data_IF_099408988206
#
_entry.id   IF_099408988206
#
_cell.length_a   1.000
_cell.length_b   1.000
_cell.length_c   1.000
_cell.angle_alpha   90.00
_cell.angle_beta   90.00
_cell.angle_gamma   90.00
#
_symmetry.space_group_name_H-M   'P 1'
#
loop_
_entity.id
_entity.type
_entity.pdbx_description
1 polymer ?
#
# COMPACT_ATOMS: atom_id res chain seq x y z
N UNK A 1 4.64 -2.24 26.59
CA UNK A 1 5.37 -1.22 27.57
C UNK A 1 5.70 0.07 26.81
N UNK A 2 6.11 1.15 27.69
CA UNK A 2 6.40 2.65 27.35
C UNK A 2 6.95 3.53 28.81
N UNK A 3 6.58 4.55 28.19
CA UNK A 3 7.25 6.01 29.51
C UNK A 3 5.91 6.19 29.34
N UNK A 4 5.29 6.72 30.87
CA UNK A 4 4.16 7.50 31.28
C UNK A 4 4.39 8.80 30.54
N UNK A 5 3.28 9.03 30.05
CA UNK A 5 2.77 10.55 29.34
C UNK A 5 2.33 11.18 30.14
N UNK A 6 0.59 10.51 30.78
CA UNK A 6 0.23 11.05 31.49
C UNK A 6 -1.04 10.42 32.51
N UNK A 7 -1.22 10.54 33.70
CA UNK A 7 -2.16 10.04 34.47
C UNK A 7 -3.16 10.39 34.46
N UNK A 8 -4.35 9.82 34.23
CA UNK A 8 -6.05 10.72 33.85
C UNK A 8 -6.42 10.27 35.09
N UNK A 9 -6.41 8.91 36.27
CA UNK A 9 -7.22 8.55 37.14
C UNK A 9 -6.30 8.73 38.56
N UNK A 10 -7.09 8.42 39.23
CA UNK A 10 -6.39 8.55 40.95
C UNK A 10 -7.24 7.14 41.52
N UNK A 11 -6.44 6.70 42.50
CA UNK A 11 -7.03 5.68 43.73
C UNK A 11 -8.28 5.79 43.90
N UNK A 12 -9.58 5.19 43.69
CA UNK A 12 -10.91 5.26 44.28
C UNK A 12 -11.16 5.90 43.23
N UNK A 13 -11.09 6.80 42.12
CA UNK A 13 -12.13 7.17 40.80
C UNK A 13 -12.76 6.29 40.71
N UNK A 14 -13.86 6.80 40.01
CA UNK A 14 -14.61 6.01 39.14
C UNK A 14 -14.55 5.92 37.84
N UNK A 15 -14.49 4.43 36.89
CA UNK A 15 -13.98 5.00 35.26
C UNK A 15 -15.45 3.95 34.68
N UNK A 16 -15.51 4.64 33.69
CA UNK A 16 -16.46 3.99 32.76
C UNK A 16 -15.48 3.23 31.41
N UNK A 17 -16.25 2.04 31.23
CA UNK A 17 -15.64 1.20 30.41
C UNK A 17 -14.99 1.95 28.57
N UNK A 18 -14.63 1.34 28.08
CA UNK A 18 -13.21 2.89 27.41
C UNK A 18 -12.99 3.61 27.93
N UNK A 19 -12.88 4.56 29.05
CA UNK A 19 -12.62 5.77 29.18
C UNK A 19 -10.89 5.42 29.11
N UNK A 20 -10.07 6.39 29.48
CA UNK A 20 -8.69 6.66 28.94
C UNK A 20 -8.32 6.64 30.26
N UNK A 21 -7.57 5.92 31.03
CA UNK A 21 -6.99 5.67 32.42
C UNK A 21 -5.61 5.88 32.61
N UNK A 22 -4.57 5.91 31.71
CA UNK A 22 -3.71 6.52 31.82
C UNK A 22 -2.83 6.20 29.88
N UNK A 23 -2.19 7.45 30.04
CA UNK A 23 -1.50 7.57 28.33
C UNK A 23 -0.15 7.45 27.98
N UNK A 24 0.78 6.76 27.59
CA UNK A 24 1.84 6.47 27.70
C UNK A 24 2.51 7.68 26.46
N UNK A 25 3.66 8.09 26.38
CA UNK A 25 4.51 8.76 25.66
C UNK A 25 4.24 8.36 24.15
N UNK A 26 3.62 9.21 23.54
CA UNK A 26 2.95 9.24 22.34
C UNK A 26 4.33 9.43 20.89
N UNK A 27 5.16 10.42 21.34
CA UNK A 27 5.84 11.29 20.41
C UNK A 27 6.91 10.44 19.26
N UNK A 28 7.08 9.20 20.07
CA UNK A 28 8.25 8.30 18.72
C UNK A 28 6.94 7.89 18.07
N UNK A 29 5.85 7.08 18.52
CA UNK A 29 5.08 6.29 17.69
C UNK A 29 4.64 7.19 16.74
N UNK A 30 3.82 8.55 17.41
CA UNK A 30 3.62 9.66 16.15
C UNK A 30 4.67 10.16 15.09
N UNK A 31 5.87 9.94 15.41
CA UNK A 31 6.83 10.73 14.48
C UNK A 31 7.43 9.46 13.44
N UNK A 32 6.80 8.39 14.06
CA UNK A 32 6.84 6.79 13.01
C UNK A 32 6.34 6.82 12.09
N UNK A 33 4.80 7.08 12.49
CA UNK A 33 3.48 7.30 11.79
C UNK A 33 3.80 8.48 10.92
N UNK A 34 3.50 9.85 11.05
CA UNK A 34 4.14 10.73 10.48
C UNK A 34 5.04 10.29 9.19
N UNK A 35 6.36 9.79 9.31
CA UNK A 35 7.34 9.29 8.44
C UNK A 35 6.75 8.36 7.33
N UNK A 36 5.95 7.30 8.09
CA UNK A 36 5.54 6.18 7.22
C UNK A 36 4.48 6.58 6.15
N UNK A 37 3.53 7.64 6.26
CA UNK A 37 2.54 8.54 5.26
C UNK A 37 2.70 9.49 4.97
N UNK A 38 4.16 10.03 5.20
CA UNK A 38 4.89 11.08 3.93
C UNK A 38 5.61 10.08 3.15
N UNK A 39 6.39 8.98 3.27
CA UNK A 39 6.81 8.13 2.07
C UNK A 39 5.51 6.92 1.48
N UNK A 40 4.10 7.09 2.47
CA UNK A 40 2.97 6.87 1.14
C UNK A 40 2.35 7.87 0.42
N UNK A 41 2.46 8.93 0.82
CA UNK A 41 1.65 9.94 0.19
C UNK A 41 2.89 10.28 -1.10
N UNK A 42 4.08 10.34 -0.92
CA UNK A 42 5.04 10.30 -2.30
C UNK A 42 5.27 9.19 -3.14
N UNK A 43 4.90 7.78 -2.76
CA UNK A 43 4.77 6.55 -3.71
C UNK A 43 3.21 6.81 -4.55
N UNK A 44 2.43 7.53 -3.48
CA UNK A 44 1.05 7.21 -4.62
C UNK A 44 0.96 8.81 -5.43
N UNK A 45 1.51 9.66 -4.93
CA UNK A 45 1.61 10.93 -6.18
C UNK A 45 2.38 10.37 -7.30
N UNK A 46 3.57 9.27 -6.86
CA UNK A 46 4.84 8.97 -8.28
C UNK A 46 3.51 7.48 -8.67
N UNK A 47 2.63 7.36 -8.28
CA UNK A 47 1.65 6.19 -8.79
C UNK A 47 0.71 6.96 -9.44
N UNK A 48 0.30 7.90 -9.53
CA UNK A 48 -0.56 8.78 -10.25
C UNK A 48 -0.48 9.75 -11.56
N UNK A 49 1.11 9.76 -11.55
CA UNK A 49 2.12 10.38 -12.23
C UNK A 49 2.10 9.17 -13.68
N UNK A 50 2.29 8.11 -12.54
CA UNK A 50 2.46 6.52 -13.79
C UNK A 50 1.66 6.20 -14.41
N UNK A 51 0.39 5.95 -14.10
CA UNK A 51 -1.07 6.17 -14.23
C UNK A 51 -1.51 7.05 -15.23
N UNK A 52 -1.00 8.46 -15.67
CA UNK A 52 -1.44 9.36 -16.38
C UNK A 52 -0.02 8.78 -17.76
N UNK A 53 0.76 8.86 -17.71
CA UNK A 53 1.92 8.14 -18.73
C UNK A 53 1.43 7.12 -18.97
N UNK A 54 0.86 5.82 -18.50
CA UNK A 54 0.15 4.83 -19.19
C UNK A 54 -0.68 5.28 -20.14
N UNK A 55 -1.70 5.77 -19.43
CA UNK A 55 -2.86 6.53 -20.48
C UNK A 55 -2.75 7.49 -21.40
N UNK A 56 -1.13 7.87 -21.09
CA UNK A 56 -0.84 9.24 -21.83
C UNK A 56 -2.08 10.18 -22.25
N UNK A 57 -2.26 10.37 -20.87
CA UNK A 57 -2.91 11.62 -19.84
C UNK A 57 -2.34 12.89 -20.27
N UNK A 58 -3.21 13.88 -20.21
CA UNK A 58 -2.60 15.22 -20.85
C UNK A 58 -2.07 15.63 -19.23
N UNK A 59 -2.70 15.51 -18.40
CA UNK A 59 -2.99 15.79 -16.86
C UNK A 59 -3.10 14.40 -15.72
N UNK A 60 -2.22 14.92 -14.48
CA UNK A 60 -2.16 14.21 -13.42
C UNK A 60 -3.17 13.79 -12.66
N UNK A 61 -3.90 12.89 -12.32
CA UNK A 61 -4.98 13.12 -11.59
C UNK A 61 -4.92 12.16 -10.00
N UNK A 62 -4.58 13.35 -9.15
CA UNK A 62 -4.11 13.07 -7.93
C UNK A 62 -5.34 12.56 -7.04
N UNK A 63 -5.29 11.28 -6.14
CA UNK A 63 -6.04 10.84 -5.64
C UNK A 63 -6.63 11.83 -4.31
N UNK A 64 -7.70 11.68 -4.18
CA UNK A 64 -8.25 12.89 -2.84
C UNK A 64 -7.66 12.89 -1.75
N UNK A 65 -6.97 11.44 -1.26
CA UNK A 65 -6.47 11.72 -0.36
C UNK A 65 -5.40 12.02 -0.21
N UNK A 66 -4.70 12.63 -1.31
CA UNK A 66 -3.07 14.17 -1.56
C UNK A 66 -3.70 15.33 -1.13
N UNK A 67 -5.09 15.35 -1.77
CA UNK A 67 -5.62 16.88 -2.04
C UNK A 67 -6.45 17.61 -1.17
N UNK A 68 -7.15 16.51 -0.25
CA UNK A 68 -8.59 17.32 0.28
C UNK A 68 -8.06 16.93 1.94
N UNK A 69 -7.46 17.87 2.77
CA UNK A 69 -7.45 17.72 4.17
C UNK A 69 -5.87 17.48 4.78
N UNK A 70 -5.07 17.57 4.36
CA UNK A 70 -3.89 17.86 4.69
C UNK A 70 -2.65 19.05 3.68
N UNK A 71 -2.71 19.51 4.05
CA UNK A 71 -1.51 20.78 3.72
C UNK A 71 -0.43 20.55 4.51
N UNK A 72 0.23 19.24 4.42
CA UNK A 72 1.56 19.03 4.56
C UNK A 72 2.47 19.67 3.62
N UNK A 73 3.04 20.31 3.78
CA UNK A 73 4.29 20.76 3.18
C UNK A 73 5.18 19.99 1.90
N UNK A 74 5.52 18.71 2.91
CA UNK A 74 5.91 17.40 2.41
C UNK A 74 4.83 16.95 1.10
N UNK A 75 3.99 16.53 1.15
CA UNK A 75 2.68 16.24 0.18
C UNK A 75 2.55 16.76 -0.91
N UNK A 76 2.63 18.57 -0.59
CA UNK A 76 2.37 19.31 -1.81
C UNK A 76 3.55 19.37 -2.37
N UNK A 77 5.21 19.19 -1.80
CA UNK A 77 5.99 19.31 -2.59
C UNK A 77 6.45 17.82 -3.50
N UNK A 78 5.64 16.78 -3.03
CA UNK A 78 5.65 15.64 -3.91
C UNK A 78 5.04 16.20 -4.88
N UNK A 79 3.67 16.34 -4.87
CA UNK A 79 2.71 16.37 -6.31
C UNK A 79 3.38 17.66 -6.69
N UNK A 80 3.98 19.04 -6.40
CA UNK A 80 4.53 19.92 -7.55
C UNK A 80 5.83 18.99 -8.49
N UNK A 81 7.12 18.03 -7.54
CA UNK A 81 7.61 17.40 -8.09
C UNK A 81 7.38 16.46 -9.19
N UNK A 82 6.49 15.45 -8.75
CA UNK A 82 5.84 14.29 -9.92
C UNK A 82 5.26 15.52 -11.00
N UNK A 83 4.85 16.51 -10.69
CA UNK A 83 3.97 17.46 -11.99
C UNK A 83 5.28 18.02 -13.08
N UNK A 84 6.48 18.30 -11.96
CA UNK A 84 7.74 18.74 -13.36
C UNK A 84 7.88 17.64 -13.99
N UNK A 85 8.31 16.02 -13.02
CA UNK A 85 8.61 15.22 -13.86
C UNK A 85 8.13 14.95 -15.05
N UNK A 86 6.39 14.67 -14.91
CA UNK A 86 5.17 14.54 -15.77
C UNK A 86 5.90 15.15 -17.44
N UNK A 87 6.07 16.89 -16.68
CA UNK A 87 6.20 17.77 -18.08
C UNK A 87 7.06 17.54 -18.99
N UNK A 88 8.40 17.42 -17.88
CA UNK A 88 9.56 17.28 -18.54
C UNK A 88 9.61 15.57 -19.24
N UNK A 89 9.53 14.91 -18.98
CA UNK A 89 9.28 12.98 -19.75
C UNK A 89 8.32 13.64 -20.87
N UNK A 90 7.17 14.13 -20.61
CA UNK A 90 6.29 14.07 -21.82
C UNK A 90 6.85 15.08 -22.73
N UNK A 91 7.75 16.20 -22.57
CA UNK A 91 8.61 16.84 -23.46
C UNK A 91 9.41 16.53 -24.03
N UNK A 92 10.39 15.06 -23.15
CA UNK A 92 11.42 14.65 -23.76
C UNK A 92 10.91 13.93 -25.22
N UNK A 93 9.98 12.95 -24.57
CA UNK A 93 9.44 12.35 -25.89
C UNK A 93 8.70 12.63 -26.96
N UNK A 94 7.86 13.55 -26.76
CA UNK A 94 7.97 14.19 -27.95
C UNK A 94 8.46 14.99 -28.37
N UNK A 95 9.67 15.61 -28.07
CA UNK A 95 10.91 15.84 -28.91
C UNK A 95 11.70 15.28 -29.45
N UNK A 96 11.92 14.13 -28.88
CA UNK A 96 12.44 13.11 -29.69
C UNK A 96 11.78 12.35 -30.67
N UNK A 97 10.39 11.99 -30.71
CA UNK A 97 9.46 11.64 -31.59
C UNK A 97 9.46 13.07 -33.13
N UNK A 98 9.57 14.08 -32.18
CA UNK A 98 9.18 14.98 -33.55
C UNK A 98 10.68 14.75 -34.27
N UNK A 99 11.47 14.87 -33.77
CA UNK A 99 12.97 14.97 -34.31
C UNK A 99 13.18 14.06 -35.52
N UNK A 100 12.76 12.65 -35.28
CA UNK A 100 12.82 11.56 -36.29
C UNK A 100 11.34 11.50 -36.89
N UNK A 101 10.27 12.34 -36.91
CA UNK A 101 9.72 12.37 -37.75
C UNK A 101 10.26 13.92 -38.89
N UNK A 102 10.75 14.40 -38.75
CA UNK A 102 11.75 15.41 -39.27
C UNK A 102 12.53 14.73 -40.31
N UNK A 103 13.44 13.75 -39.99
CA UNK A 103 14.14 13.13 -40.54
C UNK A 103 13.54 12.18 -41.79
N UNK A 104 11.77 12.10 -41.37
CA UNK A 104 11.38 11.45 -41.98
C UNK A 104 10.65 11.93 -42.98
N UNK A 105 10.44 13.50 -42.72
CA UNK A 105 10.25 14.55 -43.97
C UNK A 105 11.50 14.72 -44.62
N UNK A 106 12.22 15.45 -43.86
CA UNK A 106 13.97 15.55 -45.12
C UNK A 106 14.18 14.29 -45.86
N UNK A 107 14.12 13.04 -45.46
CA UNK A 107 14.11 11.90 -46.63
C UNK A 107 13.26 11.83 -47.60
N UNK A 108 11.66 12.49 -47.39
CA UNK A 108 10.79 12.32 -49.02
C UNK A 108 11.14 13.06 -49.35
N UNK A 109 11.46 14.72 -49.11
CA UNK A 109 12.38 15.48 -49.82
C UNK A 109 13.24 15.15 -50.76
N UNK A 110 14.12 14.48 -49.97
CA UNK A 110 15.23 13.68 -51.05
C UNK A 110 15.10 12.94 -52.25
N UNK A 111 13.63 11.64 -51.53
CA UNK A 111 13.19 11.08 -52.47
C UNK A 111 12.57 11.65 -53.46
N UNK A 112 11.92 12.91 -53.07
CA UNK A 112 11.28 13.67 -54.23
C UNK A 112 12.15 13.98 -55.54
N UNK A 113 13.59 14.77 -54.72
CA UNK A 113 14.38 15.24 -55.68
C UNK A 113 15.19 13.43 -56.75
N UNK A 114 15.43 13.09 -55.55
CA UNK A 114 15.70 11.40 -57.05
C UNK A 114 14.68 11.24 -57.87
N UNK A 115 13.53 11.22 -57.85
CA UNK A 115 12.54 10.91 -58.41
C UNK A 115 12.34 11.67 -59.49
N UNK A 116 12.41 13.01 -59.32
CA UNK A 116 12.48 13.93 -60.34
C UNK A 116 13.54 13.98 -61.67
N UNK A 117 14.82 13.15 -60.79
CA UNK A 117 16.16 12.92 -61.63
C UNK A 117 15.94 11.38 -62.26
N UNK A 118 15.31 10.92 -61.86
CA UNK A 118 14.74 9.25 -62.36
C UNK A 118 14.10 9.84 -63.73
N UNK A 119 12.87 10.32 -63.80
CA UNK A 119 12.02 10.95 -64.23
C UNK A 119 12.64 11.93 -65.71
N UNK A 120 13.70 12.51 -65.50
CA UNK A 120 14.40 13.46 -66.27
C UNK A 120 15.45 12.39 -67.76
N UNK A 121 15.64 11.49 -66.62
CA UNK A 121 16.69 9.78 -67.20
C UNK A 121 15.73 9.32 -67.93
N UNK A 122 14.45 8.90 -67.32
CA UNK A 122 13.70 8.40 -68.72
C UNK A 122 12.75 8.97 -69.89
N UNK A 123 12.82 10.26 -69.41
CA UNK A 123 12.45 11.21 -70.73
C UNK A 123 14.07 11.22 -71.65
N UNK A 124 15.20 11.38 -71.06
CA UNK A 124 16.09 11.38 -72.17
C UNK A 124 16.38 10.03 -73.08
N UNK A 125 16.30 8.92 -72.24
CA UNK A 125 15.91 7.32 -73.06
C UNK A 125 14.95 7.55 -74.04
N UNK A 126 14.14 7.98 -73.80
CA UNK A 126 12.89 8.15 -74.64
C UNK A 126 13.41 8.73 -75.64
N UNK A 127 13.99 9.80 -75.62
CA UNK A 127 14.59 10.95 -77.14
C UNK A 127 15.84 9.96 -77.43
N UNK A 128 16.68 9.52 -76.92
CA UNK A 128 17.69 8.93 -77.69
C UNK A 128 17.10 7.75 -78.44
N UNK A 129 16.43 6.87 -77.90
CA UNK A 129 15.36 5.58 -78.12
C UNK A 129 14.76 6.05 -79.54
N UNK A 130 14.31 7.30 -80.00
CA UNK A 130 13.77 7.78 -80.74
C UNK A 130 14.53 8.21 -82.12
N UNK A 131 16.03 8.70 -81.56
CA UNK A 131 17.22 8.94 -82.44
C UNK A 131 17.77 8.15 -82.96
N UNK A 132 17.37 6.79 -82.55
CA UNK A 132 18.31 5.42 -82.48
C UNK A 132 17.84 4.96 -83.62
N UNK A 133 16.21 4.97 -83.70
CA UNK A 133 15.57 4.40 -84.63
C UNK A 133 15.73 4.96 -86.07
N UNK A 134 15.78 6.13 -85.86
CA UNK A 134 16.22 6.71 -87.17
C UNK A 134 17.51 6.63 -87.88
N UNK A 135 18.16 6.94 -86.56
CA UNK A 135 20.06 6.43 -86.78
C UNK A 135 20.36 5.18 -87.83
N UNK A 136 19.70 4.29 -86.85
CA UNK A 136 19.69 2.57 -87.77
C UNK A 136 18.82 2.28 -89.00
N UNK A 137 18.11 3.30 -89.35
CA UNK A 137 17.55 3.36 -90.67
C UNK A 137 17.87 3.80 -91.72
N UNK A 138 18.88 4.58 -91.09
CA UNK A 138 20.46 5.64 -92.44
C UNK A 138 21.14 5.31 -92.15
N UNK A 139 21.47 3.88 -91.42
CA UNK A 139 23.07 3.18 -90.88
C UNK A 139 22.74 2.09 -91.82
N UNK A 140 21.55 1.53 -92.10
CA UNK A 140 21.29 0.68 -93.21
C UNK A 140 21.29 1.12 -94.38
N UNK A 141 20.95 2.27 -94.93
CA UNK A 141 21.32 2.81 -96.06
C UNK A 141 22.71 3.48 -96.26
N UNK A 142 23.66 2.94 -95.82
CA UNK A 142 25.09 3.32 -95.48
C UNK A 142 25.03 4.78 -95.94
N UNK A 143 24.34 6.16 -95.14
CA UNK A 143 24.13 7.20 -94.66
C UNK A 143 24.65 7.70 -93.97
N UNK A 144 25.06 6.96 -92.77
CA UNK A 144 25.66 7.30 -91.50
C UNK A 144 26.70 6.30 -91.60
N UNK A 145 27.78 6.87 -90.55
CA UNK A 145 28.76 5.81 -90.30
C UNK A 145 28.36 5.04 -88.75
N UNK A 146 29.01 3.53 -88.58
CA UNK A 146 28.90 2.98 -87.31
C UNK A 146 29.16 3.30 -86.41
N UNK A 147 30.48 4.41 -86.33
CA UNK A 147 31.17 5.09 -85.03
C UNK A 147 29.63 5.68 -84.13
N UNK A 148 28.90 6.88 -85.33
CA UNK A 148 27.54 7.30 -84.50
C UNK A 148 26.63 6.51 -84.26
N UNK A 149 26.27 5.09 -84.69
CA UNK A 149 25.04 4.54 -84.28
C UNK A 149 25.67 3.83 -82.50
N UNK A 150 27.03 3.55 -82.97
CA UNK A 150 27.63 2.52 -81.96
C UNK A 150 27.41 3.65 -80.96
N UNK A 151 27.69 4.86 -80.72
CA UNK A 151 28.08 5.66 -79.77
C UNK A 151 26.94 6.30 -79.34
N UNK A 152 25.45 6.51 -80.16
CA UNK A 152 24.43 6.05 -79.40
C UNK A 152 23.44 5.23 -78.77
N UNK A 153 24.15 3.87 -79.08
CA UNK A 153 24.02 2.93 -78.07
C UNK A 153 25.29 2.47 -76.72
N UNK A 154 25.92 3.38 -77.18
CA UNK A 154 26.71 3.62 -76.14
C UNK A 154 26.08 4.79 -74.48
N UNK A 155 25.40 5.91 -75.32
CA UNK A 155 24.36 6.53 -74.75
C UNK A 155 23.54 6.11 -74.05
N UNK A 156 22.62 5.75 -74.60
CA UNK A 156 21.89 4.76 -74.21
C UNK A 156 21.64 4.11 -72.86
N UNK A 157 22.68 2.91 -72.73
CA UNK A 157 23.09 1.84 -72.03
C UNK A 157 23.79 2.59 -70.97
N UNK A 158 24.38 3.73 -70.78
CA UNK A 158 25.23 4.55 -69.72
C UNK A 158 23.93 5.66 -69.23
N UNK A 159 22.78 5.93 -69.45
CA UNK A 159 22.14 6.59 -69.23
C UNK A 159 21.14 5.50 -68.67
N UNK A 160 20.84 4.29 -69.17
CA UNK A 160 20.06 3.45 -68.39
C UNK A 160 20.53 2.92 -67.29
N UNK A 161 21.59 3.21 -67.22
CA UNK A 161 22.51 2.61 -65.92
C UNK A 161 22.59 3.51 -65.10
N UNK A 162 22.46 4.79 -65.69
CA UNK A 162 22.16 6.08 -64.49
C UNK A 162 21.20 6.46 -64.18
N UNK A 163 19.62 5.87 -64.31
CA UNK A 163 18.38 5.32 -63.89
C UNK A 163 18.37 4.36 -63.36
N UNK A 164 19.35 2.89 -63.26
CA UNK A 164 18.88 1.95 -61.87
C UNK A 164 19.70 2.62 -61.00
N UNK A 165 20.76 3.28 -61.44
CA UNK A 165 21.36 3.85 -59.72
C UNK A 165 20.43 4.86 -58.81
N UNK A 166 20.04 5.55 -60.12
CA UNK A 166 18.77 6.44 -59.14
C UNK A 166 17.65 5.62 -58.58
N UNK A 167 17.27 4.87 -59.15
CA UNK A 167 16.00 3.90 -58.61
C UNK A 167 17.07 3.07 -57.30
N UNK A 168 18.08 2.40 -57.36
CA UNK A 168 18.57 1.88 -56.67
C UNK A 168 18.84 2.82 -55.03
N UNK A 169 19.04 4.11 -55.59
CA UNK A 169 19.17 5.12 -54.28
C UNK A 169 17.90 5.97 -53.69
N UNK A 170 16.86 5.48 -54.56
CA UNK A 170 15.71 5.94 -54.09
C UNK A 170 15.12 4.79 -52.98
N UNK A 171 15.43 3.73 -53.55
CA UNK A 171 15.11 2.10 -52.79
C UNK A 171 15.61 2.58 -50.98
N UNK A 172 16.89 2.46 -51.34
CA UNK A 172 18.03 3.01 -50.18
C UNK A 172 17.17 3.77 -49.07
N UNK A 173 16.40 5.20 -48.94
CA UNK A 173 16.35 6.17 -48.70
C UNK A 173 14.85 5.69 -48.30
N UNK A 174 13.83 4.89 -49.02
CA UNK A 174 12.67 4.58 -48.77
C UNK A 174 13.40 3.22 -46.98
N UNK A 175 13.88 2.65 -47.62
CA UNK A 175 14.35 1.90 -46.37
C UNK A 175 14.93 2.31 -45.14
N UNK A 176 15.54 3.63 -45.51
CA UNK A 176 15.61 4.44 -44.01
C UNK A 176 14.61 5.07 -43.47
N UNK A 177 13.89 5.42 -44.32
CA UNK A 177 12.24 6.20 -43.63
C UNK A 177 12.02 5.04 -42.87
N UNK A 178 11.59 3.75 -43.13
CA UNK A 178 10.92 2.41 -42.28
C UNK A 178 11.62 1.99 -41.57
N UNK A 179 13.21 2.26 -41.15
CA UNK A 179 13.79 2.25 -39.95
C UNK A 179 13.55 3.39 -39.21
N UNK A 180 13.54 4.62 -39.49
CA UNK A 180 13.21 5.74 -38.97
C UNK A 180 12.27 5.75 -37.78
N UNK A 181 10.87 5.06 -38.70
CA UNK A 181 9.71 5.01 -38.57
C UNK A 181 9.58 3.58 -37.43
N UNK A 182 10.16 2.24 -37.50
CA UNK A 182 10.57 1.79 -36.16
C UNK A 182 10.99 2.23 -34.78
N UNK A 183 12.22 3.56 -35.19
CA UNK A 183 12.38 4.15 -34.14
C UNK A 183 11.71 4.82 -33.60
N UNK A 184 10.53 5.07 -34.12
CA UNK A 184 9.66 6.06 -33.26
C UNK A 184 8.43 5.33 -32.53
N UNK A 185 8.44 3.94 -33.15
CA UNK A 185 7.30 3.19 -32.37
C UNK A 185 8.27 2.41 -30.99
N UNK A 186 9.44 2.07 -31.06
CA UNK A 186 10.33 1.87 -29.82
C UNK A 186 10.67 2.77 -29.05
N UNK A 187 11.14 3.87 -29.70
CA UNK A 187 10.46 4.87 -28.66
C UNK A 187 9.48 5.37 -27.68
N UNK A 188 8.19 4.76 -27.93
CA UNK A 188 6.99 4.63 -27.09
C UNK A 188 6.87 3.25 -26.71
N UNK A 189 7.30 1.88 -27.61
CA UNK A 189 7.59 0.81 -26.78
C UNK A 189 8.51 1.01 -25.32
N UNK A 190 9.45 1.33 -25.48
CA UNK A 190 10.70 1.56 -24.39
C UNK A 190 9.74 2.57 -23.30
N UNK A 191 9.31 3.71 -23.31
CA UNK A 191 8.68 4.42 -22.59
C UNK A 191 7.15 3.59 -21.92
N UNK A 192 6.56 2.72 -22.35
CA UNK A 192 5.46 2.17 -21.72
C UNK A 192 5.89 1.21 -20.76
N UNK A 193 7.32 0.39 -21.92
CA UNK A 193 7.59 -0.49 -20.90
C UNK A 193 8.60 -0.47 -19.14
N UNK A 194 9.08 1.27 -19.30
CA UNK A 194 9.85 1.67 -18.07
C UNK A 194 8.73 1.86 -17.61
N UNK A 195 7.50 2.76 -17.89
CA UNK A 195 6.66 3.11 -16.67
C UNK A 195 5.75 1.92 -16.19
N UNK A 196 5.74 0.88 -16.78
CA UNK A 196 4.68 -0.14 -16.53
C UNK A 196 5.95 -1.43 -15.48
N UNK A 197 6.50 -1.31 -15.62
CA UNK A 197 8.05 -1.91 -14.65
C UNK A 197 7.78 -1.22 -13.28
N UNK A 198 8.33 0.88 -13.69
CA UNK A 198 7.96 1.41 -12.48
C UNK A 198 6.98 1.61 -11.23
N UNK A 199 5.01 1.28 -12.32
CA UNK A 199 3.91 0.85 -11.70
C UNK A 199 4.09 -0.49 -10.51
N UNK A 200 4.52 -1.13 -11.21
CA UNK A 200 4.81 -2.45 -10.32
C UNK A 200 5.33 -2.35 -8.98
N UNK A 201 6.61 -1.99 -9.34
CA UNK A 201 7.39 -1.55 -8.34
C UNK A 201 7.30 -0.58 -7.28
N UNK A 202 6.13 0.01 -7.84
CA UNK A 202 5.79 1.49 -6.85
C UNK A 202 4.55 1.18 -6.05
N UNK A 203 3.61 0.12 -6.64
CA UNK A 203 2.17 -0.49 -6.67
C UNK A 203 2.40 -1.55 -5.10
N UNK A 204 3.67 -2.64 -5.31
CA UNK A 204 3.83 -3.08 -4.12
C UNK A 204 4.80 -2.80 -3.07
N UNK A 205 5.58 -1.29 -3.20
CA UNK A 205 5.70 -0.70 -2.13
C UNK A 205 4.91 -0.27 -1.27
N UNK A 206 3.77 0.36 -2.19
CA UNK A 206 2.46 1.28 -1.87
C UNK A 206 1.82 0.14 -0.57
N UNK A 207 1.50 -1.01 -1.20
CA UNK A 207 1.01 -2.12 -0.55
C UNK A 207 1.96 -2.31 0.80
N UNK A 208 2.67 -2.49 0.82
CA UNK A 208 3.77 -2.49 1.49
C UNK A 208 3.52 -1.90 2.86
N UNK A 209 3.74 -0.41 2.26
CA UNK A 209 3.29 0.53 3.67
C UNK A 209 2.41 1.10 3.56
N UNK A 210 1.07 0.75 3.20
CA UNK A 210 -0.05 0.70 3.96
C UNK A 210 -0.18 0.00 4.84
N UNK A 211 0.51 -1.25 4.87
CA UNK A 211 0.18 -2.45 5.98
C UNK A 211 1.07 -1.86 7.31
N UNK A 212 2.20 -1.08 6.93
CA UNK A 212 3.02 -0.31 8.15
C UNK A 212 2.22 1.05 8.77
N UNK A 213 1.21 1.77 8.11
CA UNK A 213 0.38 2.86 8.45
C UNK A 213 -0.53 2.19 9.26
N UNK A 214 -1.18 0.97 8.70
CA UNK A 214 -2.43 0.29 9.68
C UNK A 214 -1.10 -0.18 11.48
N UNK A 215 -0.27 -1.00 10.74
CA UNK A 215 0.52 -1.17 12.27
C UNK A 215 0.88 -0.46 13.35
N UNK A 216 1.23 1.49 12.70
CA UNK A 216 1.46 2.10 13.50
C UNK A 216 0.11 2.93 13.88
N UNK A 217 -0.34 3.08 13.18
CA UNK A 217 -1.95 3.79 13.66
C UNK A 217 -2.67 2.70 14.52
N UNK A 218 -2.26 1.11 14.59
CA UNK A 218 -2.57 0.54 15.97
C UNK A 218 -1.89 0.28 17.19
N UNK A 219 -0.43 0.89 16.73
CA UNK A 219 0.34 0.66 18.49
C UNK A 219 0.01 2.22 18.40
N UNK A 220 -0.41 3.77 17.91
CA UNK A 220 -0.97 4.54 18.37
C UNK A 220 -2.09 4.59 19.03
N UNK A 221 -2.92 3.88 18.75
CA UNK A 221 -3.98 3.57 19.85
C UNK A 221 -4.38 2.79 20.53
N UNK A 222 -2.92 1.89 21.47
CA UNK A 222 -2.69 1.43 22.20
C UNK A 222 -1.90 2.39 23.22
N UNK A 223 -1.63 3.27 22.44
CA UNK A 223 -0.75 4.53 23.73
C UNK A 223 -1.58 4.96 24.71
N UNK A 224 -2.64 4.90 24.24
CA UNK A 224 -4.04 5.13 25.33
C UNK A 224 -4.35 4.00 25.71
N UNK A 225 -4.18 3.70 27.31
CA UNK A 225 -4.70 2.44 27.83
C UNK A 225 -6.07 3.17 28.58
N UNK A 226 -7.20 2.08 28.30
CA UNK A 226 -8.39 2.67 28.59
C UNK A 226 -8.90 1.24 29.78
N UNK A 227 -9.89 1.54 29.85
CA UNK A 227 -10.67 0.41 30.90
C UNK A 227 -11.80 -0.39 30.35
N UNK A 228 -11.29 -1.23 31.06
CA UNK A 228 -11.80 -2.48 30.29
C UNK A 228 -13.65 -2.64 30.79
N UNK A 229 -13.53 -1.94 32.05
CA UNK A 229 -15.31 -2.25 31.96
C UNK A 229 -15.41 -0.68 33.46
N UNK A 230 -16.74 -0.58 33.59
CA UNK A 230 -17.24 0.44 34.45
C UNK A 230 -16.91 -0.32 35.56
N UNK A 231 -15.90 1.05 36.66
CA UNK A 231 -16.19 0.42 38.05
C UNK A 231 -15.34 1.20 38.60
N UNK A 232 -14.46 0.90 40.14
CA UNK A 232 -13.29 1.72 40.87
C UNK A 232 -11.81 1.66 40.64
N UNK A 233 -11.28 2.34 40.83
CA UNK A 233 -9.71 2.33 40.74
C UNK A 233 -9.08 1.77 41.62
N UNK A 234 -8.49 0.44 41.67
CA UNK A 234 -8.16 0.01 42.63
C UNK A 234 -6.45 -0.69 42.37
N UNK A 235 -5.47 0.20 43.82
CA UNK A 235 -3.89 -0.77 43.59
C UNK A 235 -3.34 -0.13 42.52
N UNK A 236 -3.83 1.16 42.41
CA UNK A 236 -2.74 2.24 40.84
C UNK A 236 -1.53 1.70 41.70
N UNK A 237 -0.55 1.68 40.74
CA UNK A 237 1.08 1.07 41.26
C UNK A 237 2.36 2.46 40.32
N UNK A 238 1.35 2.96 39.29
CA UNK A 238 2.02 3.99 38.92
C UNK A 238 1.87 5.13 39.12
N UNK A 239 2.46 5.60 39.65
CA UNK A 239 2.36 7.14 40.11
C UNK A 239 3.47 8.61 39.84
N UNK A 240 4.18 8.21 38.49
CA UNK A 240 5.02 9.59 38.06
C UNK A 240 4.72 9.55 36.59
N UNK A 241 4.66 10.31 36.72
CA UNK A 241 4.53 10.79 34.77
C UNK A 241 6.45 11.13 34.20
N UNK A 242 6.87 10.23 33.42
CA UNK A 242 7.87 9.85 33.13
C UNK A 242 8.77 8.30 33.12
N UNK A 243 7.76 7.52 34.14
CA UNK A 243 8.11 6.56 35.04
C UNK A 243 7.97 5.06 33.18
N UNK A 244 8.58 4.46 33.72
CA UNK A 244 8.96 3.16 32.50
C UNK A 244 7.90 2.34 32.88
N UNK A 245 7.03 1.52 32.22
CA UNK A 245 6.18 -0.10 32.24
C UNK A 245 6.60 -0.90 31.16
N UNK A 246 6.90 -1.84 32.01
CA UNK A 246 7.24 -3.27 31.55
C UNK A 246 5.63 -3.86 30.41
N UNK A 247 6.05 -5.04 29.44
CA UNK A 247 4.76 -5.02 29.22
C UNK A 247 4.74 -5.98 30.23
N UNK A 248 3.20 -6.48 30.51
CA UNK A 248 2.79 -7.28 31.24
C UNK A 248 2.64 -6.97 33.01
N UNK A 249 3.25 -5.33 32.91
CA UNK A 249 3.15 -4.87 34.45
C UNK A 249 1.96 -4.43 34.94
N UNK A 250 1.53 -4.76 36.14
CA UNK A 250 -0.15 -4.44 36.30
C UNK A 250 0.27 -3.24 37.15
N UNK A 251 -0.91 -2.07 36.34
CA UNK A 251 -1.16 -0.51 36.39
C UNK A 251 -2.14 -0.37 37.79
N UNK A 252 -2.86 -1.04 37.24
CA UNK A 252 -4.25 -0.82 37.96
C UNK A 252 -5.35 -2.26 37.98
N UNK A 253 -5.81 -1.88 38.77
CA UNK A 253 -7.02 -2.82 39.29
C UNK A 253 -8.59 -2.17 38.89
N UNK A 254 -9.66 -2.73 38.06
CA UNK A 254 -10.81 -1.99 37.88
C UNK A 254 -11.73 -2.50 38.64
N UNK A 255 -12.20 -2.32 39.72
CA UNK A 255 -13.01 -3.37 40.37
C UNK A 255 -14.54 -2.70 39.81
N UNK A 256 -15.26 -4.03 39.41
CA UNK A 256 -16.75 -3.52 39.00
C UNK A 256 -17.46 -3.06 39.61
N UNK A 257 -18.23 -2.33 39.40
CA UNK A 257 -19.42 -1.26 40.24
C UNK A 257 -20.76 -2.19 40.74
N UNK A 258 -20.63 -3.53 39.89
CA UNK A 258 -21.98 -4.54 40.22
C UNK A 258 -21.49 -6.01 40.34
N UNK A 259 -20.73 -6.22 41.35
CA UNK A 259 -20.27 -7.18 41.63
C UNK A 259 -21.42 -7.71 42.73
N UNK A 260 -22.05 -9.04 42.21
CA UNK A 260 -23.18 -9.59 42.81
C UNK A 260 -21.97 -10.22 44.11
N UNK A 261 -22.16 -10.01 45.23
CA UNK A 261 -21.35 -10.20 46.59
C UNK A 261 -21.84 -12.25 46.63
N UNK A 262 -20.72 -12.82 46.57
CA UNK A 262 -20.75 -14.71 46.57
C UNK A 262 -20.28 -14.93 47.44
N UNK A 263 -21.09 -15.69 48.21
CA UNK A 263 -20.47 -16.55 49.54
C UNK A 263 -20.23 -18.02 49.18
N UNK A 264 -18.76 -18.39 49.18
CA UNK A 264 -18.55 -19.41 48.74
C UNK A 264 -18.34 -20.56 50.45
N UNK A 265 -19.79 -21.66 50.51
CA UNK A 265 -19.41 -21.99 51.73
C UNK A 265 -19.01 -23.44 51.60
N UNK A 266 -18.06 -24.27 52.29
CA UNK A 266 -17.43 -25.30 52.39
C UNK A 266 -18.57 -26.32 53.49
N UNK A 267 -19.31 -27.46 52.39
CA UNK A 267 -20.07 -28.41 53.24
C UNK A 267 -19.74 -29.65 52.87
N UNK A 268 -19.82 -30.28 53.86
CA UNK A 268 -19.06 -32.07 54.40
C UNK A 268 -19.89 -32.53 53.53
N UNK A 269 -19.12 -33.32 52.77
CA UNK A 269 -19.97 -34.57 51.88
C UNK A 269 -21.19 -35.49 52.34
N UNK A 270 -21.44 -35.53 53.61
CA UNK A 270 -22.44 -36.26 54.05
C UNK A 270 -23.76 -35.03 54.37
N UNK A 271 -23.62 -34.23 53.60
CA UNK A 271 -24.69 -33.04 53.79
C UNK A 271 -24.90 -32.61 52.60
N UNK A 272 -24.23 -33.04 51.48
CA UNK A 272 -24.38 -32.61 50.10
C UNK A 272 -26.13 -33.04 49.54
N UNK A 273 -26.53 -33.83 49.99
CA UNK A 273 -27.66 -34.59 49.36
C UNK A 273 -29.08 -34.01 49.45
N UNK A 274 -28.88 -32.57 50.87
CA UNK A 274 -29.38 -31.86 51.17
C UNK A 274 -29.85 -30.98 50.46
N UNK A 275 -28.99 -30.31 49.85
CA UNK A 275 -28.54 -28.96 48.89
C UNK A 275 -28.61 -29.18 47.72
N UNK A 276 -29.68 -28.44 47.20
CA UNK A 276 -29.67 -28.25 45.72
C UNK A 276 -29.40 -26.82 45.28
N UNK A 277 -29.53 -26.46 43.93
CA UNK A 277 -29.30 -25.35 43.16
C UNK A 277 -30.96 -25.50 43.37
N UNK A 278 -31.06 -23.36 43.78
CA UNK A 278 -32.01 -22.50 44.10
C UNK A 278 -32.66 -22.72 45.05
N UNK A 279 -32.27 -23.11 46.31
CA UNK A 279 -32.65 -23.37 47.49
C UNK A 279 -31.79 -22.26 48.33
N UNK A 280 -32.60 -21.77 49.37
CA UNK A 280 -32.84 -20.42 50.09
C UNK A 280 -31.46 -20.83 51.09
N UNK A 281 -30.78 -20.18 51.68
CA UNK A 281 -29.67 -20.70 52.46
C UNK A 281 -29.45 -19.15 53.06
N UNK A 282 -29.61 -18.73 54.55
CA UNK A 282 -29.15 -18.06 55.74
C UNK A 282 -27.86 -17.73 55.72
N UNK A 283 -27.34 -16.65 55.61
CA UNK A 283 -25.88 -16.39 55.62
C UNK A 283 -25.78 -15.59 56.73
N UNK A 284 -24.70 -15.63 57.67
CA UNK A 284 -25.07 -14.62 58.78
C UNK A 284 -23.48 -14.35 59.10
N UNK A 285 -23.63 -12.81 58.52
CA UNK A 285 -22.23 -11.95 58.84
C UNK A 285 -21.90 -11.93 60.22
N UNK A 286 -20.66 -12.46 60.63
CA UNK A 286 -20.40 -12.09 61.53
C UNK A 286 -18.96 -10.98 62.03
N UNK A 287 -19.47 -9.69 62.39
CA UNK A 287 -18.69 -8.46 61.91
C UNK A 287 -19.03 -8.30 63.58
N UNK A 288 -18.34 -8.13 64.59
CA UNK A 288 -17.39 -7.34 65.63
C UNK A 288 -18.96 -7.43 66.80
N UNK A 289 -20.46 -7.60 66.78
CA UNK A 289 -21.20 -6.96 68.19
C UNK A 289 -21.67 -8.47 67.83
N UNK A 290 -21.91 -9.51 68.53
CA UNK A 290 -23.14 -10.78 68.97
C UNK A 290 -24.62 -10.12 69.24
N UNK A 291 -25.02 -9.18 69.05
CA UNK A 291 -26.65 -8.41 69.43
C UNK A 291 -27.13 -8.15 68.12
N UNK A 292 -26.59 -8.07 67.35
CA UNK A 292 -27.50 -7.33 66.12
C UNK A 292 -26.39 -7.90 64.64
N UNK A 293 -26.52 -9.49 64.47
CA UNK A 293 -26.09 -9.84 63.69
C UNK A 293 -26.69 -9.98 62.16
N UNK A 294 -27.14 -9.60 61.13
CA UNK A 294 -27.74 -9.33 60.49
C UNK A 294 -28.00 -10.75 59.29
N UNK A 295 -29.08 -11.17 59.36
CA UNK A 295 -29.25 -12.59 58.68
C UNK A 295 -29.74 -12.17 57.07
N UNK A 296 -28.57 -12.48 56.06
CA UNK A 296 -28.94 -12.58 55.01
C UNK A 296 -29.63 -13.09 54.07
N UNK A 297 -30.69 -13.50 53.07
CA UNK A 297 -31.01 -14.39 52.67
C UNK A 297 -30.17 -14.25 51.48
N UNK A 298 -29.71 -15.22 50.73
CA UNK A 298 -29.15 -15.77 50.05
C UNK A 298 -29.99 -17.45 49.51
N UNK A 299 -29.47 -17.27 47.86
CA UNK A 299 -29.69 -18.48 47.01
C UNK A 299 -28.63 -19.20 46.33
N UNK A 300 -28.77 -20.64 46.56
CA UNK A 300 -27.71 -21.43 46.26
C UNK A 300 -27.49 -21.35 44.62
N UNK A 301 -26.80 -21.13 44.17
CA UNK A 301 -26.41 -20.56 42.69
C UNK A 301 -25.64 -21.75 41.69
N UNK A 302 -24.58 -22.44 42.60
CA UNK A 302 -24.07 -23.49 42.32
C UNK A 302 -23.40 -24.36 43.37
N UNK A 303 -23.81 -26.03 43.14
CA UNK A 303 -22.83 -26.90 43.92
C UNK A 303 -21.92 -27.36 43.15
N UNK A 304 -20.36 -27.43 43.72
CA UNK A 304 -19.52 -28.02 42.95
C UNK A 304 -19.95 -29.72 42.81
N UNK A 305 -19.13 -30.24 41.40
CA UNK A 305 -19.52 -31.86 41.46
C UNK A 305 -18.24 -32.13 42.21
N UNK A 306 -17.24 -31.78 42.21
CA UNK A 306 -15.95 -32.40 42.66
C UNK A 306 -15.23 -31.60 44.00
N UNK A 307 -14.89 -32.96 44.96
CA UNK A 307 -14.50 -33.06 46.21
C UNK A 307 -13.46 -32.34 46.08
N UNK A 308 -13.07 -31.27 46.91
CA UNK A 308 -12.27 -30.28 46.62
C UNK A 308 -11.71 -30.65 48.55
N UNK A 309 -10.18 -30.60 48.69
CA UNK A 309 -9.12 -31.35 49.39
C UNK A 309 -8.73 -29.81 50.47
N UNK A 310 -8.51 -29.33 51.44
CA UNK A 310 -8.45 -28.32 52.32
C UNK A 310 -6.43 -28.76 52.29
N UNK A 311 -6.08 -27.55 51.59
CA UNK A 311 -4.37 -27.11 51.22
C UNK A 311 -4.08 -26.84 52.61
N UNK A 312 -3.84 -27.93 54.13
CA UNK A 312 -3.22 -27.37 54.85
C UNK A 312 -1.85 -27.31 54.87
N UNK A 313 -1.06 -25.66 55.41
CA UNK A 313 0.28 -25.42 55.51
C UNK A 313 0.88 -26.85 56.09
N UNK A 314 1.99 -27.02 55.89
CA UNK A 314 2.75 -28.09 56.77
C UNK A 314 3.18 -28.16 58.32
N UNK A 315 2.09 -28.25 58.88
CA UNK A 315 2.23 -28.63 60.21
C UNK A 315 0.88 -29.12 60.54
N UNK A 316 0.69 -30.59 60.70
CA UNK A 316 0.12 -31.50 61.90
C UNK A 316 0.37 -33.13 61.30
N UNK A 317 0.21 -33.67 61.87
CA UNK A 317 0.27 -34.78 62.07
C UNK A 317 0.02 -35.97 60.64
N UNK A 318 0.63 -36.49 60.53
CA UNK A 318 0.47 -37.82 59.36
C UNK A 318 -0.63 -39.05 59.44
N UNK A 319 -1.52 -38.97 60.33
CA UNK A 319 -2.23 -40.20 60.81
C UNK A 319 -4.03 -39.60 60.42
N UNK A 320 -4.18 -37.96 60.11
CA UNK A 320 -5.73 -37.92 59.28
C UNK A 320 -5.47 -37.46 58.36
N UNK A 321 -6.38 -38.21 57.26
CA UNK A 321 -7.00 -37.82 55.77
C UNK A 321 -7.19 -36.43 55.72
N UNK A 322 -6.26 -35.30 55.17
CA UNK A 322 -7.46 -33.79 55.14
C UNK A 322 -8.89 -34.11 54.91
N UNK A 323 -9.63 -33.04 55.79
CA UNK A 323 -11.03 -32.87 55.24
C UNK A 323 -11.54 -32.76 54.08
N UNK A 324 -12.19 -33.64 53.14
CA UNK A 324 -12.66 -33.09 51.94
C UNK A 324 -14.13 -32.58 52.26
N UNK A 325 -14.68 -31.52 50.71
CA UNK A 325 -15.72 -30.65 51.50
C UNK A 325 -16.14 -30.31 49.78
N UNK A 326 -17.72 -30.21 49.77
CA UNK A 326 -18.09 -29.50 48.50
C UNK A 326 -17.83 -28.02 48.39
N UNK A 327 -17.89 -27.44 47.52
CA UNK A 327 -18.06 -25.96 47.28
C UNK A 327 -19.69 -25.64 47.15
N UNK A 328 -20.24 -24.54 47.79
CA UNK A 328 -21.06 -24.11 47.24
C UNK A 328 -21.37 -22.46 47.12
N UNK A 329 -21.60 -22.23 46.33
CA UNK A 329 -21.79 -20.86 46.21
C UNK A 329 -22.97 -20.33 46.31
N UNK A 330 -23.35 -19.36 47.02
CA UNK A 330 -24.36 -18.28 47.49
C UNK A 330 -24.49 -16.91 46.79
N UNK A 331 -25.30 -16.76 46.17
CA UNK A 331 -25.79 -15.39 45.73
C UNK A 331 -26.39 -14.50 47.21
N UNK A 332 -26.05 -13.23 46.90
CA UNK A 332 -27.09 -12.23 47.89
C UNK A 332 -27.57 -11.42 46.98
N UNK A 333 -28.57 -10.71 47.54
CA UNK A 333 -29.40 -9.88 46.81
C UNK A 333 -28.47 -8.69 47.29
N UNK A 334 -28.35 -7.96 46.09
CA UNK A 334 -27.67 -6.56 46.94
C UNK A 334 -28.43 -5.42 46.96
N UNK A 335 -29.80 -5.90 47.74
CA UNK A 335 -30.44 -4.70 48.68
C UNK A 335 -30.04 -5.01 49.58
N UNK A 336 -29.65 -6.19 50.14
CA UNK A 336 -29.53 -6.41 51.74
C UNK A 336 -28.23 -6.45 52.28
N UNK A 337 -26.89 -5.75 51.09
CA UNK A 337 -25.65 -5.85 51.79
C UNK A 337 -25.33 -4.48 52.00
#
# INVERSE_FOLDING_TARGET
GGVVGEILVKEGDEVEAGQIVLRLDDTVTRATLGVVRSQLDELMAREARLLAERDDADVIVFPAQLTSGREEASTATAIAGERRLFESRRSARTGQRSQLRERVAQTNEEIRGLTAQQEAKESELQLIAKELVGVAELYQKNLVSISRFTQLQRDQTRIQGERGQLIADIARARGKISETELQIIQVDQDFRTEVLKDMRETQGKIAELKERVTAAEDQLKRVDLRSPQTGFVHQLTVHTVGGVISNGELIMQIVPRADELVVEAKVAPNDIDQIAPGSTAIVKVMAGNQRTTPEIIGVITRVSADLAREQQPQQQNPAQPPPTYYTVRITLPAADV
#
